data_IF_075092102147
#
_entry.id   IF_075092102147
#
_cell.length_a   1.000
_cell.length_b   1.000
_cell.length_c   1.000
_cell.angle_alpha   90.00
_cell.angle_beta   90.00
_cell.angle_gamma   90.00
#
_symmetry.space_group_name_H-M   'P 1'
#
loop_
_entity.id
_entity.type
_entity.pdbx_description
1 polymer ?
#
# COMPACT_ATOMS: atom_id res chain seq x y z
N UNK A 1 40.91 1.03 18.87
CA UNK A 1 40.12 0.78 18.04
C UNK A 1 39.63 -1.23 17.39
N UNK A 2 38.46 -0.88 18.76
CA UNK A 2 37.64 -2.43 18.55
C UNK A 2 36.20 -1.83 19.16
N UNK A 3 35.68 -0.94 18.25
CA UNK A 3 34.33 -0.02 18.00
C UNK A 3 33.71 0.01 16.73
N UNK A 4 34.10 -0.77 16.19
CA UNK A 4 33.57 -0.39 14.42
C UNK A 4 32.95 -1.54 13.87
N UNK A 5 32.68 -2.73 14.50
CA UNK A 5 31.77 -3.87 13.99
C UNK A 5 30.58 -4.55 15.27
N UNK A 6 29.86 -3.38 15.57
CA UNK A 6 28.61 -4.15 15.94
C UNK A 6 28.03 -3.44 14.77
N UNK A 7 27.51 -4.09 13.88
CA UNK A 7 26.26 -4.00 12.74
C UNK A 7 24.99 -3.18 13.55
N UNK A 8 25.07 -1.92 13.45
CA UNK A 8 23.88 -1.02 13.98
C UNK A 8 22.66 -2.01 13.86
N UNK A 9 22.30 -2.29 14.54
CA UNK A 9 21.11 -3.28 14.93
C UNK A 9 19.83 -2.13 15.03
N UNK A 10 19.23 -1.97 13.74
CA UNK A 10 17.72 -0.78 13.74
C UNK A 10 17.33 -1.11 14.83
N UNK A 11 17.23 -0.14 15.57
CA UNK A 11 15.96 -0.01 16.67
C UNK A 11 14.77 -0.21 16.22
N UNK A 12 14.27 0.56 15.31
CA UNK A 12 13.24 0.08 14.74
C UNK A 12 12.70 -1.32 13.39
N UNK A 13 13.86 -1.52 13.46
CA UNK A 13 13.72 -3.09 12.60
C UNK A 13 12.28 -3.62 12.71
N UNK A 14 11.67 -4.23 14.23
CA UNK A 14 10.38 -4.83 14.47
C UNK A 14 9.36 -3.82 13.99
N UNK A 15 9.51 -2.00 14.16
CA UNK A 15 8.11 -1.53 13.77
C UNK A 15 8.47 -1.36 12.42
N UNK A 16 8.91 -0.77 11.66
CA UNK A 16 9.42 -0.72 10.35
C UNK A 16 8.70 -2.48 9.17
N UNK A 17 9.15 -3.53 10.04
CA UNK A 17 8.34 -4.13 9.27
C UNK A 17 7.32 -5.06 9.12
N UNK A 18 6.50 -4.91 10.69
CA UNK A 18 5.23 -4.87 10.65
C UNK A 18 4.20 -3.99 10.28
N UNK A 19 5.02 -2.44 9.83
CA UNK A 19 4.37 -1.41 9.44
C UNK A 19 4.32 -2.28 7.79
N UNK A 20 5.18 -2.72 7.17
CA UNK A 20 5.31 -3.17 5.61
C UNK A 20 4.32 -3.80 5.35
N UNK A 21 4.57 -5.05 6.35
CA UNK A 21 3.58 -6.13 6.14
C UNK A 21 1.77 -5.76 6.34
N UNK A 22 1.72 -4.62 6.68
CA UNK A 22 0.60 -4.54 6.75
C UNK A 22 -0.02 -4.99 7.97
N UNK A 23 1.03 -5.07 9.27
CA UNK A 23 0.35 -5.49 10.74
C UNK A 23 0.38 -4.14 11.23
N UNK A 24 -0.27 -3.13 11.12
CA UNK A 24 0.01 -1.71 11.36
C UNK A 24 -0.78 -1.83 13.43
N UNK A 25 -1.78 -2.73 13.43
CA UNK A 25 -1.72 -2.72 15.36
C UNK A 25 -0.58 -3.28 15.89
N UNK A 26 0.23 -4.48 15.50
CA UNK A 26 1.61 -4.76 16.06
C UNK A 26 2.43 -3.40 15.55
N UNK A 27 2.77 -2.57 14.74
CA UNK A 27 3.72 -1.75 14.64
C UNK A 27 3.50 -0.95 15.45
N UNK A 28 2.27 -0.22 16.18
CA UNK A 28 1.79 0.34 17.43
C UNK A 28 2.05 -0.18 18.65
N UNK A 29 2.01 -0.74 19.00
CA UNK A 29 2.23 -1.79 19.94
C UNK A 29 3.82 -1.79 20.41
N UNK A 30 4.68 -2.23 19.14
CA UNK A 30 6.16 -2.03 19.12
C UNK A 30 6.42 -0.79 19.18
N UNK A 31 6.10 -0.13 18.68
CA UNK A 31 6.67 1.21 18.59
C UNK A 31 6.18 2.09 19.70
N UNK A 32 5.34 1.77 20.85
CA UNK A 32 5.12 2.17 22.00
C UNK A 32 6.17 1.77 23.29
N UNK A 33 6.60 0.24 22.76
CA UNK A 33 7.56 -0.35 23.58
C UNK A 33 8.61 -0.10 23.30
N UNK A 34 9.23 0.41 22.36
CA UNK A 34 10.57 0.93 22.32
C UNK A 34 10.71 2.33 22.48
N UNK A 35 11.98 1.89 23.43
CA UNK A 35 12.88 3.41 24.25
C UNK A 35 14.23 3.51 23.14
N UNK A 36 13.41 5.08 22.68
CA UNK A 36 14.66 4.95 21.51
C UNK A 36 16.22 5.92 21.91
N UNK A 37 17.13 5.20 21.56
CA UNK A 37 18.21 6.24 22.23
C UNK A 37 18.78 6.95 21.94
N UNK A 38 18.21 7.90 20.84
CA UNK A 38 18.56 9.25 20.13
C UNK A 38 16.90 9.64 20.03
N UNK A 39 16.90 11.30 19.81
CA UNK A 39 15.98 12.22 19.45
C UNK A 39 15.75 11.84 18.23
N UNK A 40 16.48 11.61 17.33
CA UNK A 40 16.18 11.25 15.86
C UNK A 40 15.24 9.94 15.77
N UNK A 41 15.91 8.61 16.56
CA UNK A 41 15.22 7.27 16.05
C UNK A 41 13.60 7.55 16.93
N UNK A 42 13.82 8.46 17.93
CA UNK A 42 12.53 9.19 18.23
C UNK A 42 11.40 9.73 17.49
N UNK A 43 12.05 10.53 16.87
CA UNK A 43 11.13 10.75 15.70
C UNK A 43 10.76 10.01 14.41
N UNK A 44 11.75 9.08 13.79
CA UNK A 44 11.62 8.15 13.13
C UNK A 44 10.49 7.01 13.94
N UNK A 45 10.38 6.75 14.68
CA UNK A 45 9.64 5.97 15.53
C UNK A 45 7.90 6.38 15.68
N UNK A 46 7.84 7.79 15.74
CA UNK A 46 7.03 8.73 15.58
C UNK A 46 6.28 8.66 14.24
N UNK A 47 7.56 9.04 13.24
CA UNK A 47 6.58 8.84 12.33
C UNK A 47 5.74 7.46 11.85
N UNK A 48 6.25 6.11 11.67
CA UNK A 48 6.13 5.24 11.37
C UNK A 48 4.59 4.75 12.79
N UNK A 49 4.58 5.36 13.83
CA UNK A 49 3.65 5.16 14.52
C UNK A 49 2.20 6.20 13.88
N UNK A 50 2.46 6.98 13.37
CA UNK A 50 1.31 7.69 12.91
C UNK A 50 0.68 6.98 11.62
N UNK A 51 1.94 6.96 10.70
CA UNK A 51 1.63 6.20 9.57
C UNK A 51 0.82 4.84 9.54
N UNK A 52 0.91 4.41 10.88
CA UNK A 52 0.04 3.14 10.99
C UNK A 52 -1.46 3.86 11.72
N UNK A 53 -1.46 4.25 12.44
CA UNK A 53 -2.83 4.94 12.52
C UNK A 53 -3.51 5.65 10.89
N UNK A 54 -2.74 6.14 10.10
CA UNK A 54 -3.73 6.51 9.40
C UNK A 54 -4.05 5.40 8.52
N UNK A 55 -2.90 4.51 8.31
CA UNK A 55 -3.39 3.03 7.67
C UNK A 55 -4.59 2.66 8.35
N UNK A 56 -4.91 2.61 9.33
CA UNK A 56 -5.84 2.04 10.53
C UNK A 56 -7.18 3.04 10.11
N UNK A 57 -6.84 3.98 9.21
CA UNK A 57 -8.40 4.90 8.99
C UNK A 57 -8.73 6.22 10.39
N UNK A 58 -7.77 5.88 11.68
CA UNK A 58 -7.98 6.04 12.70
C UNK A 58 -6.86 8.23 12.28
N UNK A 59 -8.03 8.79 11.61
CA UNK A 59 -7.29 10.19 10.92
C UNK A 59 -7.26 11.01 12.04
N UNK A 60 -8.10 11.06 13.61
CA UNK A 60 -8.56 11.80 14.09
C UNK A 60 -7.51 11.82 15.32
N UNK A 61 -6.82 10.72 15.51
CA UNK A 61 -5.39 10.73 16.12
C UNK A 61 -4.37 11.70 15.95
N UNK A 62 -4.02 11.31 14.42
CA UNK A 62 -2.89 11.86 13.73
C UNK A 62 -3.12 13.73 13.92
N UNK A 63 -4.63 14.25 13.63
CA UNK A 63 -5.10 15.93 13.15
C UNK A 63 -4.80 15.94 15.02
N UNK A 64 -5.40 15.46 15.80
CA UNK A 64 -5.36 15.58 17.49
C UNK A 64 -3.72 15.52 18.07
N UNK A 65 -3.20 15.30 17.66
CA UNK A 65 -1.81 14.99 18.29
C UNK A 65 -1.12 15.63 17.86
N UNK A 66 -0.63 16.15 16.41
CA UNK A 66 0.51 16.83 15.54
C UNK A 66 -0.31 18.69 15.34
N UNK A 67 0.45 19.13 16.46
CA UNK A 67 0.26 20.71 16.31
C UNK A 67 1.08 21.77 15.72
N UNK A 68 1.01 22.91 15.85
CA UNK A 68 2.11 23.58 14.78
C UNK A 68 3.56 23.78 15.89
N UNK A 69 3.36 22.82 16.98
CA UNK A 69 4.50 22.84 17.43
C UNK A 69 5.39 21.43 17.38
N UNK A 70 4.65 20.38 16.82
CA UNK A 70 5.55 19.47 16.35
C UNK A 70 6.53 19.46 15.53
N UNK A 71 7.71 18.81 15.01
CA UNK A 71 8.70 18.47 14.38
C UNK A 71 7.98 18.84 12.83
N UNK A 72 8.59 19.83 12.42
CA UNK A 72 8.50 19.80 10.79
C UNK A 72 8.61 18.35 10.27
N UNK A 73 9.19 17.38 10.37
CA UNK A 73 9.25 15.97 9.78
C UNK A 73 7.57 14.92 9.85
N UNK A 74 6.85 15.83 11.34
CA UNK A 74 5.74 15.36 11.46
C UNK A 74 4.71 16.08 10.54
N UNK A 75 4.36 17.28 10.11
CA UNK A 75 3.96 18.34 9.81
C UNK A 75 3.48 17.16 8.35
N UNK A 76 4.21 16.82 7.37
CA UNK A 76 3.66 16.05 6.27
C UNK A 76 2.03 14.82 6.38
N UNK A 77 2.82 14.29 7.72
CA UNK A 77 1.92 13.08 7.82
C UNK A 77 0.79 13.67 7.93
N UNK A 78 0.32 15.07 9.03
CA UNK A 78 -0.76 15.76 9.20
C UNK A 78 -1.46 15.97 7.69
N UNK A 79 -0.53 16.42 7.06
CA UNK A 79 -1.35 16.63 6.16
C UNK A 79 -1.82 15.72 4.98
N UNK A 80 -0.91 14.58 5.36
CA UNK A 80 -1.92 13.30 4.64
C UNK A 80 -3.12 12.55 5.23
N UNK A 81 -2.92 12.97 6.86
CA UNK A 81 -4.47 12.45 7.41
C UNK A 81 -5.59 13.60 6.93
N UNK A 82 -4.79 14.64 6.74
CA UNK A 82 -6.28 15.88 6.74
C UNK A 82 -6.99 15.38 4.96
N UNK A 83 -5.56 15.25 4.19
CA UNK A 83 -6.32 14.84 2.80
C UNK A 83 -6.99 13.30 2.56
N UNK A 84 -6.77 12.58 3.64
CA UNK A 84 -7.69 11.04 3.71
C UNK A 84 -9.06 11.57 4.64
N UNK A 85 -9.09 12.27 5.36
CA UNK A 85 -10.28 12.81 6.46
C UNK A 85 -11.34 14.02 5.80
N UNK A 86 -10.95 14.81 4.62
CA UNK A 86 -11.56 15.46 4.47
C UNK A 86 -11.50 15.48 2.65
N UNK A 87 -12.31 15.09 1.91
CA UNK A 87 -12.35 15.19 0.49
C UNK A 87 -12.51 16.60 -0.05
N UNK A 88 -13.19 17.70 0.35
CA UNK A 88 -13.39 18.94 0.26
C UNK A 88 -12.22 19.59 0.32
N UNK A 89 -11.20 19.22 1.11
CA UNK A 89 -9.67 20.03 1.29
C UNK A 89 -8.88 19.55 0.35
N UNK A 90 -9.06 18.17 -0.93
CA UNK A 90 -8.05 17.91 -1.47
C UNK A 90 -7.47 18.86 -2.62
N UNK A 91 -7.72 19.46 -3.37
CA UNK A 91 -7.64 20.12 -4.14
C UNK A 91 -6.63 21.65 -3.48
N UNK A 92 -7.04 22.09 -2.06
CA UNK A 92 -6.67 23.14 -1.57
C UNK A 92 -5.09 22.35 -0.94
N UNK A 93 -4.92 21.06 -0.48
CA UNK A 93 -4.26 20.57 -0.12
C UNK A 93 -2.99 20.29 -1.24
N UNK A 94 -3.45 19.44 -2.53
CA UNK A 94 -2.37 19.63 -3.39
C UNK A 94 -2.37 21.07 -4.19
N UNK A 95 -2.60 22.10 -3.73
CA UNK A 95 -2.12 23.17 -4.15
C UNK A 95 -0.77 23.89 -3.35
N UNK A 96 -0.86 23.93 -1.78
CA UNK A 96 -0.17 23.80 -1.11
C UNK A 96 1.12 22.69 -1.24
N UNK A 97 0.92 21.34 -1.59
CA UNK A 97 1.74 20.64 -1.70
C UNK A 97 2.30 20.64 -3.12
N UNK A 98 2.16 21.64 -4.49
CA UNK A 98 2.47 21.74 -5.40
C UNK A 98 3.62 22.96 -4.69
N UNK A 99 3.21 24.42 -4.16
CA UNK A 99 3.81 25.15 -3.63
C UNK A 99 4.97 24.55 -3.13
N UNK A 100 5.19 23.81 -1.98
CA UNK A 100 6.19 23.35 -0.92
C UNK A 100 7.00 22.18 -1.62
N UNK A 101 6.37 21.50 -2.61
CA UNK A 101 7.61 20.91 -3.58
C UNK A 101 8.32 21.77 -4.45
N UNK A 102 8.11 22.99 -4.83
CA UNK A 102 8.75 24.44 -5.74
C UNK A 102 9.29 24.76 -4.83
N UNK A 103 9.00 24.66 -3.56
CA UNK A 103 10.35 25.55 -2.37
C UNK A 103 11.01 24.96 -1.30
N UNK A 104 10.93 23.67 -1.49
CA UNK A 104 11.50 23.13 -0.08
C UNK A 104 13.30 22.73 -1.12
N UNK A 105 14.44 22.63 -0.46
CA UNK A 105 15.44 21.78 -0.59
C UNK A 105 15.23 20.17 0.32
N UNK A 106 14.49 19.86 -0.71
CA UNK A 106 13.85 18.71 0.09
C UNK A 106 14.86 17.40 0.58
N UNK A 107 15.22 17.22 1.94
CA UNK A 107 16.49 16.30 2.47
C UNK A 107 15.18 15.56 3.35
N UNK A 108 14.53 16.05 3.53
CA UNK A 108 13.15 15.30 4.10
C UNK A 108 12.40 14.42 3.56
N UNK A 109 12.96 12.75 3.56
CA UNK A 109 12.69 12.18 2.99
C UNK A 109 10.78 11.46 3.51
N UNK A 110 10.15 11.34 4.58
CA UNK A 110 8.95 11.77 5.48
C UNK A 110 8.06 12.47 3.78
N UNK A 111 8.65 13.89 4.12
CA UNK A 111 8.10 14.81 3.08
C UNK A 111 7.56 14.46 1.89
N UNK A 112 8.54 13.76 0.97
CA UNK A 112 8.60 12.94 -0.43
C UNK A 112 7.96 11.89 -0.62
N UNK A 113 7.57 10.72 0.79
CA UNK A 113 6.82 9.58 0.81
C UNK A 113 5.38 10.01 0.46
N UNK A 114 4.75 10.85 1.51
CA UNK A 114 3.60 11.47 1.93
C UNK A 114 3.46 12.39 0.59
N UNK A 115 3.72 13.20 -0.06
CA UNK A 115 3.99 14.07 -0.98
C UNK A 115 3.47 13.07 -2.86
N UNK A 116 4.55 11.87 -2.35
CA UNK A 116 4.55 11.28 -3.46
C UNK A 116 2.63 10.03 -3.45
N UNK A 117 2.32 10.03 -2.32
CA UNK A 117 1.64 9.03 -2.01
C UNK A 117 0.07 9.73 -2.31
N UNK A 118 0.10 11.34 -1.82
CA UNK A 118 -1.05 12.22 -2.42
C UNK A 118 -1.06 12.27 -3.98
N UNK A 119 -0.09 12.43 -4.53
CA UNK A 119 -0.10 12.68 -5.73
C UNK A 119 -0.72 11.39 -6.66
N UNK A 120 -0.32 9.89 -6.13
CA UNK A 120 -0.43 8.76 -6.52
C UNK A 120 -1.98 8.74 -6.54
N UNK A 121 -2.59 8.83 -5.41
CA UNK A 121 -4.17 8.94 -5.28
C UNK A 121 -5.01 9.70 -6.08
N UNK A 122 -4.01 11.37 -6.86
CA UNK A 122 -4.78 12.00 -7.27
C UNK A 122 -4.47 11.33 -9.06
N UNK A 123 -3.84 10.51 -9.42
CA UNK A 123 -3.69 10.11 -10.58
C UNK A 123 -2.58 10.39 -11.30
N UNK A 124 -1.74 11.54 -10.36
CA UNK A 124 -1.10 12.22 -11.45
C UNK A 124 0.70 11.44 -10.91
N UNK A 125 0.75 10.79 -11.69
CA UNK A 125 2.25 9.58 -11.29
C UNK A 125 3.43 10.50 -11.86
N UNK A 126 3.32 11.51 -13.09
CA UNK A 126 4.69 11.83 -13.62
C UNK A 126 5.00 12.85 -12.44
N UNK A 127 4.25 13.68 -11.42
CA UNK A 127 4.46 14.71 -10.56
C UNK A 127 5.19 13.81 -9.24
N UNK A 128 4.57 13.21 -8.60
CA UNK A 128 5.10 11.55 -7.67
C UNK A 128 6.50 10.95 -8.19
N UNK A 129 6.91 10.79 -9.69
CA UNK A 129 7.89 10.37 -10.05
C UNK A 129 9.24 11.46 -9.62
N UNK A 130 8.37 12.72 -10.40
CA UNK A 130 9.66 13.81 -10.13
C UNK A 130 9.82 13.98 -9.22
N UNK A 131 8.90 14.26 -7.39
CA UNK A 131 9.57 14.34 -5.96
C UNK A 131 10.91 12.92 -5.75
N UNK A 132 10.44 11.66 -6.43
CA UNK A 132 11.35 10.50 -5.69
C UNK A 132 12.36 10.54 -6.33
N UNK A 133 12.56 11.09 -7.84
CA UNK A 133 13.99 10.81 -8.56
C UNK A 133 15.14 11.18 -7.86
N UNK A 134 15.26 12.02 -6.81
CA UNK A 134 16.40 12.46 -6.55
C UNK A 134 16.67 11.76 -4.64
N UNK A 135 16.21 10.82 -4.58
CA UNK A 135 15.95 9.90 -2.99
C UNK A 135 16.59 8.95 -3.30
N UNK A 136 17.42 8.60 -2.39
CA UNK A 136 18.37 7.18 -2.21
C UNK A 136 17.67 6.40 -0.94
N UNK A 137 16.51 6.99 -0.36
CA UNK A 137 16.05 5.69 0.61
C UNK A 137 15.02 4.55 -0.56
N UNK A 138 14.95 3.62 0.60
CA UNK A 138 14.93 2.48 0.16
C UNK A 138 12.90 2.32 -0.02
N UNK A 139 12.47 2.93 0.97
CA UNK A 139 11.20 3.31 0.46
C UNK A 139 10.72 4.14 -0.53
N UNK A 140 11.24 5.02 -0.88
CA UNK A 140 10.86 6.00 -2.29
C UNK A 140 11.53 5.37 -3.57
N UNK A 141 12.61 4.42 -3.66
CA UNK A 141 12.84 3.33 -4.53
C UNK A 141 11.76 2.40 -4.54
N UNK A 142 10.76 1.89 -3.27
CA UNK A 142 10.04 0.91 -3.49
C UNK A 142 8.52 1.67 -3.89
N UNK A 143 8.24 2.35 -3.42
CA UNK A 143 6.99 3.63 -4.50
C UNK A 143 7.30 4.15 -5.44
N UNK A 144 8.49 4.06 -5.85
CA UNK A 144 8.89 4.49 -7.22
C UNK A 144 8.79 3.39 -7.86
N UNK A 145 9.08 1.97 -7.98
CA UNK A 145 9.07 1.03 -8.43
C UNK A 145 7.07 0.37 -8.51
N UNK A 146 6.48 0.56 -7.42
CA UNK A 146 5.20 0.63 -7.08
C UNK A 146 4.43 1.59 -8.36
N UNK A 147 5.10 2.96 -8.21
CA UNK A 147 4.30 3.93 -9.41
C UNK A 147 4.50 3.46 -10.95
N UNK A 148 5.77 2.65 -11.07
CA UNK A 148 6.32 2.18 -12.52
C UNK A 148 5.21 1.05 -12.77
N UNK A 149 4.77 0.24 -12.04
CA UNK A 149 4.15 -1.17 -11.93
C UNK A 149 2.81 -0.65 -12.32
N UNK A 150 2.13 0.86 -11.59
CA UNK A 150 1.01 1.12 -12.75
C UNK A 150 1.11 1.52 -13.58
N UNK A 151 2.25 2.53 -14.09
CA UNK A 151 1.95 2.94 -14.88
C UNK A 151 1.93 1.54 -16.64
N UNK A 152 2.21 0.35 -15.63
CA UNK A 152 2.56 -0.86 -16.80
C UNK A 152 4.43 -1.27 -17.16
N UNK A 153 5.27 -0.12 -16.69
CA UNK A 153 6.73 0.28 -17.44
C UNK A 153 7.46 -0.92 -16.49
N UNK A 154 7.45 -2.35 -16.66
CA UNK A 154 8.09 -3.61 -15.88
C UNK A 154 9.25 -3.37 -16.07
N UNK A 155 9.75 -2.70 -17.41
CA UNK A 155 11.31 -2.51 -17.56
C UNK A 155 11.88 -1.65 -16.50
N UNK A 156 10.91 -0.49 -16.58
CA UNK A 156 11.94 0.59 -15.67
C UNK A 156 11.38 0.25 -14.00
N UNK A 157 10.18 -0.68 -13.67
CA UNK A 157 10.24 -1.33 -12.26
C UNK A 157 11.27 -2.38 -11.80
N UNK A 158 12.02 -3.20 -13.16
CA UNK A 158 13.13 -4.32 -13.01
C UNK A 158 14.29 -3.65 -12.57
N UNK A 159 14.29 -2.34 -13.18
CA UNK A 159 15.64 -1.52 -12.88
C UNK A 159 15.66 -0.76 -11.52
N UNK A 160 14.58 -0.92 -11.28
CA UNK A 160 14.59 0.05 -9.85
C UNK A 160 14.93 -1.04 -8.52
N UNK A 161 14.08 -2.23 -9.17
CA UNK A 161 14.00 -3.57 -8.41
C UNK A 161 15.73 -3.78 -8.21
N UNK A 162 16.85 -3.63 -8.80
CA UNK A 162 18.13 -3.87 -9.12
C UNK A 162 18.68 -3.10 -8.05
N UNK A 163 18.43 -2.11 -8.14
CA UNK A 163 19.00 -0.98 -7.08
C UNK A 163 18.67 -1.05 -5.86
N UNK A 164 17.71 -1.44 -5.29
CA UNK A 164 16.94 -2.15 -4.11
C UNK A 164 17.84 -3.10 -3.99
N UNK A 165 18.07 -4.20 -4.02
CA UNK A 165 18.53 -5.28 -4.41
C UNK A 165 20.54 -5.05 -4.08
N UNK A 166 20.69 -4.48 -4.78
CA UNK A 166 22.00 -3.68 -4.78
C UNK A 166 22.39 -2.85 -3.16
N UNK A 167 21.41 -2.25 -2.86
CA UNK A 167 21.25 -1.75 -0.53
C UNK A 167 21.02 -2.89 -0.49
N UNK A 168 19.84 -3.45 -0.56
CA UNK A 168 19.42 -4.33 0.56
C UNK A 168 18.94 -5.10 -0.03
N UNK A 169 19.16 -6.68 -0.12
CA UNK A 169 18.37 -7.68 -0.94
C UNK A 169 17.29 -8.52 0.85
N UNK A 170 17.91 -8.57 1.61
CA UNK A 170 17.14 -9.35 2.98
C UNK A 170 16.38 -8.29 3.66
N UNK A 171 16.21 -6.90 3.09
CA UNK A 171 14.87 -6.20 3.58
C UNK A 171 13.55 -6.56 2.96
N UNK A 172 13.11 -7.01 3.92
CA UNK A 172 11.21 -6.90 3.73
C UNK A 172 11.05 -6.02 2.69
N UNK A 173 11.20 -4.66 2.35
CA UNK A 173 10.80 -4.25 1.46
C UNK A 173 11.12 -4.42 0.34
N UNK A 174 12.57 -4.69 0.22
CA UNK A 174 12.81 -5.35 -1.49
C UNK A 174 12.27 -6.76 -1.79
N UNK A 175 12.01 -7.74 -0.56
CA UNK A 175 11.17 -9.03 -0.78
C UNK A 175 9.59 -8.71 -1.20
N UNK A 176 9.29 -7.92 -1.06
CA UNK A 176 7.83 -7.39 -1.31
C UNK A 176 7.74 -6.95 -2.78
N UNK A 177 8.68 -5.75 -2.81
CA UNK A 177 9.20 -5.09 -4.30
C UNK A 177 9.16 -6.04 -4.91
N UNK A 178 10.37 -7.24 -4.94
CA UNK A 178 10.47 -8.44 -5.76
C UNK A 178 9.37 -9.09 -6.22
N UNK A 179 8.23 -9.57 -5.15
CA UNK A 179 7.12 -10.06 -5.02
C UNK A 179 5.93 -9.47 -6.27
N UNK A 180 5.50 -8.43 -6.24
CA UNK A 180 5.21 -7.40 -6.91
C UNK A 180 5.77 -7.49 -8.23
N UNK A 181 6.83 -7.30 -8.53
CA UNK A 181 7.52 -7.03 -9.78
C UNK A 181 6.98 -8.70 -10.49
N UNK A 182 7.45 -9.51 -9.80
CA UNK A 182 7.21 -11.22 -10.22
C UNK A 182 5.64 -11.41 -10.77
N UNK A 183 4.47 -11.08 -9.58
CA UNK A 183 3.56 -11.17 -9.93
C UNK A 183 2.95 -10.21 -11.45
N UNK A 184 3.54 -9.24 -11.65
CA UNK A 184 3.06 -8.20 -12.98
C UNK A 184 3.56 -9.02 -14.12
N UNK A 185 5.03 -9.85 -13.59
CA UNK A 185 5.43 -10.81 -14.95
C UNK A 185 5.06 -11.89 -15.73
N UNK A 186 4.29 -12.59 -14.81
CA UNK A 186 3.31 -13.87 -14.69
C UNK A 186 4.40 -14.93 -15.38
N UNK A 187 3.44 -15.91 -15.34
CA UNK A 187 4.18 -17.10 -16.05
C UNK A 187 4.70 -18.06 -14.53
N UNK A 188 6.03 -18.58 -14.62
CA UNK A 188 6.65 -19.49 -14.04
C UNK A 188 7.27 -18.67 -12.74
N UNK A 189 7.76 -17.22 -12.77
CA UNK A 189 7.72 -15.76 -12.01
C UNK A 189 6.12 -15.83 -10.53
N UNK A 190 5.21 -16.36 -11.09
CA UNK A 190 4.04 -16.56 -9.55
C UNK A 190 4.62 -16.95 -9.19
N UNK A 191 5.16 -18.40 -9.15
CA UNK A 191 5.37 -19.41 -8.04
C UNK A 191 6.58 -18.98 -7.21
N UNK A 192 7.68 -17.97 -7.82
CA UNK A 192 8.65 -17.23 -7.03
C UNK A 192 8.10 -16.06 -6.46
N UNK A 193 7.27 -15.05 -6.47
CA UNK A 193 6.23 -14.76 -5.71
C UNK A 193 5.49 -15.20 -4.59
N UNK A 194 5.10 -16.28 -4.82
CA UNK A 194 4.65 -17.11 -3.90
C UNK A 194 5.09 -17.36 -2.81
N UNK A 195 6.33 -17.56 -2.84
CA UNK A 195 7.10 -18.07 -1.97
C UNK A 195 7.94 -17.21 -0.80
N UNK A 196 7.94 -15.83 -2.15
CA UNK A 196 8.22 -14.64 -0.74
C UNK A 196 7.20 -14.28 0.09
N UNK A 197 5.77 -14.27 -0.31
CA UNK A 197 4.87 -14.36 0.72
C UNK A 197 4.85 -15.29 1.31
N UNK A 198 4.60 -16.44 0.99
CA UNK A 198 4.79 -17.18 2.28
C UNK A 198 5.83 -17.34 3.73
N UNK A 199 7.13 -17.03 3.03
CA UNK A 199 8.13 -16.84 3.96
C UNK A 199 7.99 -15.67 4.70
N UNK A 200 7.29 -14.43 4.38
CA UNK A 200 7.04 -13.57 5.00
C UNK A 200 5.54 -13.87 6.17
N UNK A 201 5.03 -14.97 5.53
CA UNK A 201 3.96 -15.06 6.94
C UNK A 201 4.41 -15.93 7.79
N UNK A 202 5.28 -16.60 7.38
CA UNK A 202 5.99 -17.70 8.54
C UNK A 202 7.04 -17.11 9.59
N UNK A 203 7.82 -15.86 8.70
CA UNK A 203 8.76 -15.49 9.79
C UNK A 203 7.85 -14.69 10.80
N UNK A 204 6.96 -13.83 10.17
CA UNK A 204 6.16 -12.82 10.66
C UNK A 204 4.90 -13.01 11.28
N UNK A 205 4.22 -12.88 10.39
CA UNK A 205 2.82 -12.98 10.86
C UNK A 205 1.69 -12.95 9.16
N UNK A 206 0.30 -14.23 9.21
CA UNK A 206 -0.29 -14.19 7.97
C UNK A 206 -1.54 -12.72 8.27
N UNK A 207 -0.71 -11.84 7.88
CA UNK A 207 -1.46 -10.32 7.05
C UNK A 207 -2.52 -10.70 6.56
N UNK A 208 -3.76 -9.84 6.61
CA UNK A 208 -4.78 -9.90 5.26
C UNK A 208 -3.60 -9.00 3.90
N UNK A 209 -3.16 -8.60 3.87
CA UNK A 209 -2.20 -8.37 2.49
C UNK A 209 -1.20 -9.35 2.43
N UNK A 210 -0.54 -9.81 2.81
CA UNK A 210 0.26 -10.84 2.96
C UNK A 210 -0.70 -12.09 2.31
N UNK A 211 -2.03 -12.42 2.80
CA UNK A 211 -2.52 -13.11 2.42
C UNK A 211 -3.36 -13.09 0.78
N UNK A 212 -3.48 -11.79 0.91
CA UNK A 212 -4.23 -11.10 -0.99
C UNK A 212 -3.27 -11.72 -1.70
N UNK A 213 -1.80 -11.13 -1.25
CA UNK A 213 -0.78 -11.12 -2.51
C UNK A 213 -0.79 -12.79 -2.62
N UNK A 214 -0.53 -13.52 -1.50
CA UNK A 214 -0.44 -15.02 -1.53
C UNK A 214 -1.87 -15.19 -2.83
N UNK A 215 -3.04 -15.41 -2.34
CA UNK A 215 -4.33 -15.61 -3.05
C UNK A 215 -4.08 -15.31 -4.48
N UNK A 216 -3.51 -14.22 -4.60
CA UNK A 216 -3.20 -13.52 -5.99
C UNK A 216 -1.62 -14.43 -6.91
N UNK A 217 -1.57 -15.19 -6.50
CA UNK A 217 -0.49 -15.64 -6.66
C UNK A 217 -0.69 -17.07 -7.44
N UNK A 218 -2.09 -17.15 -6.03
CA UNK A 218 -2.16 -18.65 -6.49
C UNK A 218 -3.14 -18.60 -8.29
N UNK A 219 -4.33 -17.44 -7.69
CA UNK A 219 -5.28 -17.06 -8.86
C UNK A 219 -4.17 -17.20 -10.21
N UNK A 220 -3.36 -16.56 -10.32
CA UNK A 220 -2.55 -16.38 -11.59
C UNK A 220 -2.55 -17.57 -11.73
N UNK A 221 -1.69 -18.80 -11.09
CA UNK A 221 -1.68 -20.19 -11.15
C UNK A 221 -2.76 -20.94 -11.74
N UNK A 222 -4.08 -20.26 -11.40
CA UNK A 222 -5.15 -21.61 -11.33
C UNK A 222 -5.23 -22.42 -10.41
N UNK A 223 -4.69 -22.26 -9.06
CA UNK A 223 -4.72 -22.83 -8.09
C UNK A 223 -5.83 -22.44 -7.47
N UNK A 224 -7.08 -22.67 -7.51
CA UNK A 224 -8.16 -21.94 -7.20
C UNK A 224 -8.72 -22.34 -5.69
N UNK A 225 -8.56 -23.61 -5.08
CA UNK A 225 -8.75 -24.41 -3.93
C UNK A 225 -7.98 -23.29 -3.32
N UNK A 226 -6.69 -23.08 -3.64
CA UNK A 226 -5.82 -23.04 -2.01
C UNK A 226 -5.90 -21.82 -2.36
N UNK A 227 -6.23 -21.07 -3.37
CA UNK A 227 -6.57 -19.36 -2.85
C UNK A 227 -7.80 -19.28 -2.21
N UNK A 228 -8.71 -19.86 -2.07
CA UNK A 228 -9.97 -19.73 -1.39
C UNK A 228 -9.79 -20.02 -0.13
N UNK A 229 -8.97 -21.47 0.56
CA UNK A 229 -8.34 -21.66 1.86
C UNK A 229 -7.65 -19.53 2.52
N UNK A 230 -6.57 -19.14 1.54
CA UNK A 230 -5.92 -18.02 1.86
C UNK A 230 -6.92 -16.86 2.05
N UNK A 231 -7.99 -16.71 1.27
CA UNK A 231 -8.65 -15.86 1.15
C UNK A 231 -9.76 -15.41 2.51
N UNK A 232 -10.03 -16.91 2.68
CA UNK A 232 -11.43 -17.06 3.92
C UNK A 232 -10.39 -16.77 4.89
N UNK A 233 -9.17 -17.30 5.57
CA UNK A 233 -8.46 -16.63 6.58
C UNK A 233 -8.10 -15.73 6.47
N UNK A 234 -8.37 -14.62 5.14
CA UNK A 234 -8.26 -13.11 5.04
C UNK A 234 -9.69 -12.29 5.59
N UNK A 235 -10.43 -13.40 5.41
CA UNK A 235 -11.75 -13.05 5.42
C UNK A 235 -12.17 -13.08 6.66
N UNK A 236 -11.88 -13.99 7.76
CA UNK A 236 -11.71 -13.93 9.15
C UNK A 236 -10.80 -13.17 10.23
N UNK A 237 -10.02 -12.69 9.54
CA UNK A 237 -9.41 -11.34 10.32
C UNK A 237 -9.83 -10.72 10.00
N UNK A 238 -10.31 -10.11 9.01
CA UNK A 238 -10.89 -8.39 8.56
C UNK A 238 -11.89 -9.06 7.76
N UNK A 239 -13.03 -9.36 8.02
CA UNK A 239 -14.44 -9.07 6.55
C UNK A 239 -14.43 -7.75 6.29
N UNK A 240 -13.94 -6.75 6.09
CA UNK A 240 -14.47 -5.80 5.88
C UNK A 240 -13.24 -5.25 4.54
N UNK A 241 -12.58 -6.02 4.48
CA UNK A 241 -10.79 -5.84 3.61
C UNK A 241 -11.84 -5.59 2.36
N UNK A 242 -11.41 -4.53 1.12
CA UNK A 242 -11.78 -4.37 0.52
C UNK A 242 -11.20 -5.38 -0.94
N UNK A 243 -9.85 -5.40 -0.98
CA UNK A 243 -9.16 -6.55 -1.72
C UNK A 243 -9.60 -7.71 -1.41
N UNK A 244 -9.66 -8.37 -0.03
CA UNK A 244 -9.96 -9.77 -0.22
C UNK A 244 -11.21 -9.94 -0.48
N UNK A 245 -12.81 -9.03 -0.43
CA UNK A 245 -13.78 -9.01 -1.25
C UNK A 245 -13.64 -8.78 -2.80
N UNK A 246 -13.01 -8.24 -3.48
CA UNK A 246 -12.85 -7.82 -4.85
C UNK A 246 -12.04 -9.89 -5.29
N UNK A 247 -10.87 -10.23 -4.64
CA UNK A 247 -10.28 -11.08 -4.95
C UNK A 247 -11.42 -12.73 -4.75
N UNK A 248 -12.54 -12.54 -3.55
CA UNK A 248 -13.79 -13.59 -2.98
C UNK A 248 -14.40 -13.45 -4.53
N UNK A 249 -14.47 -12.01 -5.12
CA UNK A 249 -15.82 -12.10 -6.63
C UNK A 249 -15.13 -12.62 -7.29
N UNK A 250 -13.71 -12.61 -7.64
CA UNK A 250 -12.84 -13.31 -8.95
C UNK A 250 -12.85 -14.54 -8.78
N UNK A 251 -12.32 -15.10 -7.39
CA UNK A 251 -12.54 -16.72 -7.62
C UNK A 251 -13.78 -17.31 -6.83
N UNK A 252 -14.69 -17.08 -6.99
CA UNK A 252 -16.42 -17.52 -7.03
C UNK A 252 -16.33 -17.74 -8.56
N UNK A 253 -16.06 -16.59 -9.33
CA UNK A 253 -16.72 -16.81 -10.73
C UNK A 253 -15.81 -18.27 -11.24
N UNK A 254 -14.57 -18.16 -10.90
CA UNK A 254 -13.48 -19.18 -11.45
C UNK A 254 -13.86 -20.28 -11.22
N UNK A 255 -14.62 -20.46 -9.65
CA UNK A 255 -14.92 -21.89 -9.32
C UNK A 255 -16.33 -22.35 -9.56
N UNK A 256 -17.21 -21.76 -10.60
CA UNK A 256 -18.29 -22.01 -10.99
C UNK A 256 -19.68 -21.76 -9.76
N UNK A 257 -19.38 -20.86 -8.80
CA UNK A 257 -19.91 -20.73 -7.94
C UNK A 257 -21.46 -19.82 -8.12
N UNK A 258 -22.39 -20.07 -7.65
CA UNK A 258 -23.87 -19.42 -7.92
C UNK A 258 -23.82 -17.98 -8.17
N UNK A 259 -23.73 -17.31 -9.27
CA UNK A 259 -23.97 -15.84 -9.08
C UNK A 259 -24.14 -15.07 -8.15
N UNK A 260 -25.20 -15.49 -6.93
CA UNK A 260 -25.81 -14.38 -6.03
C UNK A 260 -24.31 -14.53 -4.84
N UNK A 261 -23.42 -15.67 -5.02
CA UNK A 261 -22.13 -15.27 -3.72
C UNK A 261 -21.68 -14.27 -4.20
N UNK A 262 -21.32 -13.93 -5.57
CA UNK A 262 -20.20 -13.26 -6.32
C UNK A 262 -21.31 -11.75 -5.92
N UNK A 263 -22.26 -11.70 -5.74
CA UNK A 263 -22.88 -10.58 -5.86
C UNK A 263 -23.14 -10.07 -4.36
N UNK A 264 -23.08 -11.05 -3.12
CA UNK A 264 -23.21 -10.98 -2.05
C UNK A 264 -21.98 -9.85 -1.51
N UNK A 265 -20.95 -10.57 -2.00
CA UNK A 265 -19.71 -10.09 -1.98
C UNK A 265 -19.23 -8.80 -2.46
N UNK A 266 -19.40 -8.38 -3.67
CA UNK A 266 -19.80 -6.99 -4.52
C UNK A 266 -20.94 -6.13 -3.35
N UNK A 267 -22.15 -6.45 -2.78
CA UNK A 267 -22.95 -5.71 -1.73
C UNK A 267 -22.06 -5.51 -0.72
N UNK A 268 -21.63 -6.24 -0.33
CA UNK A 268 -20.85 -6.41 1.25
C UNK A 268 -19.61 -5.05 0.87
N UNK A 269 -19.05 -5.10 -0.56
CA UNK A 269 -17.93 -3.95 -0.63
C UNK A 269 -18.65 -2.58 -1.28
N UNK A 270 -20.02 -2.71 -1.34
CA UNK A 270 -20.44 -1.07 -1.82
C UNK A 270 -20.64 -0.63 -0.74
N UNK A 271 -21.20 -1.86 0.70
CA UNK A 271 -21.99 -0.70 1.61
C UNK A 271 -20.26 -0.29 2.64
N UNK A 272 -19.15 -1.16 2.15
CA UNK A 272 -18.19 -0.74 3.33
C UNK A 272 -17.49 -0.02 2.72
N UNK A 273 -16.98 0.20 1.40
CA UNK A 273 -16.18 1.07 0.96
C UNK A 273 -16.72 1.76 -0.56
N UNK A 274 -17.58 2.30 -0.33
CA UNK A 274 -18.85 3.01 -1.39
C UNK A 274 -17.39 4.20 -2.45
N UNK A 275 -16.43 4.74 -1.93
CA UNK A 275 -14.99 5.13 -2.47
C UNK A 275 -14.17 4.92 -3.08
N UNK A 276 -13.96 3.29 -3.04
CA UNK A 276 -12.78 2.31 -3.62
C UNK A 276 -13.10 2.27 -4.50
N UNK A 277 -11.67 2.47 -5.65
CA UNK A 277 -11.81 3.15 -7.43
C UNK A 277 -12.50 2.00 -8.02
N UNK A 278 -12.70 0.50 -7.35
CA UNK A 278 -13.14 -0.56 -8.07
C UNK A 278 -14.78 -0.66 -8.02
N UNK A 279 -14.84 0.13 -7.61
CA UNK A 279 -16.83 0.44 -6.82
C UNK A 279 -16.82 1.53 -7.76
N UNK A 280 -16.43 2.02 -8.01
CA UNK A 280 -16.57 3.71 -8.86
C UNK A 280 -16.62 3.20 -10.49
N UNK A 281 -15.53 2.76 -10.70
CA UNK A 281 -15.25 2.00 -11.81
C UNK A 281 -16.14 0.79 -12.39
N UNK A 282 -16.61 -0.21 -11.47
CA UNK A 282 -17.66 -0.81 -12.01
C UNK A 282 -19.42 -0.12 -11.64
N UNK A 283 -19.65 1.00 -11.19
CA UNK A 283 -20.70 1.85 -11.44
C UNK A 283 -20.61 2.70 -12.72
N UNK A 284 -19.56 2.89 -12.97
CA UNK A 284 -19.43 3.53 -14.55
C UNK A 284 -19.86 2.72 -15.27
N UNK A 285 -19.31 1.35 -15.17
CA UNK A 285 -19.06 0.20 -15.93
C UNK A 285 -20.41 0.37 -16.25
N UNK A 286 -20.97 0.10 -15.17
CA UNK A 286 -22.76 -0.15 -15.66
C UNK A 286 -23.72 0.86 -16.05
N UNK A 287 -23.38 2.10 -15.93
CA UNK A 287 -23.79 2.87 -16.76
C UNK A 287 -23.43 3.47 -17.89
N UNK A 288 -22.56 2.90 -18.23
CA UNK A 288 -21.98 2.81 -19.78
C UNK A 288 -22.86 1.75 -20.33
N UNK A 289 -22.90 0.97 -19.59
CA UNK A 289 -23.64 -0.72 -20.62
C UNK A 289 -25.05 -0.11 -20.48
N UNK A 290 -25.82 0.45 -19.51
CA UNK A 290 -27.20 0.98 -19.88
C UNK A 290 -27.43 1.71 -20.64
N UNK A 291 -26.37 3.02 -20.71
CA UNK A 291 -26.56 3.58 -22.05
C UNK A 291 -25.91 3.39 -23.10
N UNK A 292 -25.12 1.87 -23.53
CA UNK A 292 -25.41 1.32 -24.71
C UNK A 292 -26.45 0.46 -24.98
N UNK A 293 -27.08 0.02 -23.92
CA UNK A 293 -28.24 -0.79 -24.53
C UNK A 293 -29.14 -0.10 -24.80
N UNK A 294 -29.64 1.05 -24.02
CA UNK A 294 -30.27 2.40 -25.21
C UNK A 294 -30.14 2.50 -26.64
N UNK A 295 -28.92 2.72 -26.32
CA UNK A 295 -28.71 3.26 -28.13
C UNK A 295 -28.50 2.25 -28.83
N UNK A 296 -28.86 0.90 -28.87
CA UNK A 296 -28.69 0.05 -29.20
C UNK A 296 -30.22 -1.13 -29.24
N UNK A 297 -31.41 -0.48 -28.49
CA UNK A 297 -32.43 -0.90 -28.29
C UNK A 297 -32.97 -0.33 -29.83
N UNK A 298 -33.70 -1.77 -30.22
CA UNK A 298 -34.80 -1.03 -31.51
C UNK A 298 -36.20 -0.13 -31.18
N UNK A 299 -35.44 1.20 -31.90
CA UNK A 299 -36.73 2.22 -31.71
C UNK A 299 -38.13 1.64 -32.48
N UNK A 300 -39.27 1.33 -30.93
CA UNK A 300 -40.19 1.22 -31.33
C UNK A 300 -40.93 1.82 -32.27
#
# INVERSE_FOLDING_TARGET
MARQQQADVDELFDVKNHFYIGNYQQCINEAQKVKPSSSEIAMERDVFLYRAYIAQRKFRVVLDEINNSSPPDLQPLKMLAEYFANPNRREAIMAELDQAANHTNTDNHNFMIVAATIYYHEKNLESALRILRNTEHLECLALTLQIYLKMDRLDLARKELKAMQEKDDDATLTQLAQAWVNISSGGDKLQDAYYIFQEMIDKHSSTSMLLNGQATCFIGQAKYEEAESALQESLDKDSNNPDTLINMIVLSQHMGKPPEVANRYLSQLKDSHLEHPFVKEYLQREVEFQRLRKQYSPSA
#
